data_IF_154273327748
#
_entry.id   IF_154273327748
#
_cell.length_a   1.000
_cell.length_b   1.000
_cell.length_c   1.000
_cell.angle_alpha   90.00
_cell.angle_beta   90.00
_cell.angle_gamma   90.00
#
_symmetry.space_group_name_H-M   'P 1'
#
loop_
_entity.id
_entity.type
_entity.pdbx_description
1 polymer ?
#
# COMPACT_ATOMS: atom_id res chain seq x y z
N UNK A 1 -2.04 4.30 -64.88
CA UNK A 1 -1.43 3.01 -64.21
C UNK A 1 -0.08 3.09 -64.23
N UNK A 2 0.48 3.56 -63.26
CA UNK A 2 1.70 3.56 -62.73
C UNK A 2 1.88 3.57 -61.20
N UNK A 3 2.28 3.10 -60.14
CA UNK A 3 2.31 3.32 -59.08
C UNK A 3 3.71 3.84 -58.94
N UNK A 4 3.83 4.60 -57.85
CA UNK A 4 5.30 4.75 -56.71
C UNK A 4 4.66 4.86 -55.67
N UNK A 5 5.47 3.68 -54.76
CA UNK A 5 5.65 3.59 -53.32
C UNK A 5 6.12 4.87 -52.41
N UNK A 6 5.35 5.26 -50.96
CA UNK A 6 6.01 5.58 -50.13
C UNK A 6 5.86 4.71 -48.90
N UNK A 7 6.86 4.08 -47.80
CA UNK A 7 6.92 3.24 -47.20
C UNK A 7 7.59 3.77 -45.49
N UNK A 8 7.11 3.05 -44.36
CA UNK A 8 8.17 3.07 -43.69
C UNK A 8 7.23 2.06 -42.02
N UNK A 9 6.95 1.12 -42.00
CA UNK A 9 8.23 0.02 -41.34
C UNK A 9 8.29 0.92 -39.88
N UNK A 10 7.75 0.15 -39.04
CA UNK A 10 8.51 -0.59 -37.64
C UNK A 10 7.74 -1.21 -36.72
N UNK A 11 7.60 -2.66 -37.02
CA UNK A 11 7.86 -3.39 -35.79
C UNK A 11 6.67 -3.66 -34.44
N UNK A 12 5.38 -4.43 -34.92
CA UNK A 12 5.57 -5.83 -34.85
C UNK A 12 6.73 -6.18 -33.77
N UNK A 13 6.37 -6.62 -32.83
CA UNK A 13 5.45 -8.14 -32.05
C UNK A 13 6.01 -9.23 -31.28
N UNK A 14 5.25 -9.64 -30.18
CA UNK A 14 5.73 -10.95 -29.86
C UNK A 14 4.92 -11.44 -28.56
N UNK A 15 3.90 -11.50 -27.80
CA UNK A 15 3.47 -12.35 -28.39
C UNK A 15 3.72 -14.03 -27.53
N UNK A 16 2.95 -14.29 -26.32
CA UNK A 16 2.15 -15.96 -25.55
C UNK A 16 3.12 -16.45 -24.68
N UNK A 17 3.02 -16.83 -23.86
CA UNK A 17 2.00 -17.58 -23.32
C UNK A 17 2.16 -18.72 -22.36
N UNK A 18 1.06 -18.67 -21.15
CA UNK A 18 0.99 -20.06 -20.70
C UNK A 18 1.45 -20.62 -19.76
N UNK A 19 1.28 -21.22 -18.34
CA UNK A 19 1.60 -21.90 -17.73
C UNK A 19 1.27 -22.50 -16.71
N UNK A 20 -0.14 -23.02 -16.03
CA UNK A 20 -0.42 -24.15 -15.37
C UNK A 20 0.45 -24.32 -13.75
N UNK A 21 -0.04 -24.11 -12.79
CA UNK A 21 -0.02 -24.63 -11.28
C UNK A 21 0.94 -25.86 -10.86
N UNK A 22 1.38 -25.86 -10.00
CA UNK A 22 1.64 -27.15 -8.97
C UNK A 22 1.89 -26.48 -7.39
N UNK A 23 0.98 -26.83 -6.53
CA UNK A 23 1.10 -26.66 -4.83
C UNK A 23 1.69 -27.86 -4.66
N UNK A 24 2.75 -27.36 -4.02
CA UNK A 24 3.25 -28.36 -2.92
C UNK A 24 3.45 -27.42 -1.68
N UNK A 25 2.61 -27.89 -0.68
CA UNK A 25 2.78 -27.65 0.78
C UNK A 25 3.54 -28.88 0.96
N UNK A 26 5.33 -28.01 1.94
CA UNK A 26 5.88 -29.03 2.80
C UNK A 26 5.47 -28.61 4.09
N UNK A 27 4.87 -28.25 4.91
CA UNK A 27 5.06 -28.50 6.25
C UNK A 27 5.43 -29.71 6.60
N UNK A 28 6.46 -29.20 7.31
CA UNK A 28 7.32 -29.92 8.19
C UNK A 28 8.12 -29.34 9.21
N UNK A 29 7.36 -29.02 10.23
CA UNK A 29 7.84 -29.04 11.27
C UNK A 29 8.11 -29.92 12.38
N UNK A 30 9.06 -30.34 12.87
CA UNK A 30 9.02 -31.54 13.74
C UNK A 30 10.14 -30.98 14.60
N UNK A 31 10.35 -30.66 15.16
CA UNK A 31 10.80 -29.82 17.09
C UNK A 31 10.63 -31.37 17.12
N UNK A 32 12.41 -31.47 18.00
CA UNK A 32 12.41 -32.85 19.29
C UNK A 32 12.29 -33.19 20.08
N UNK A 33 11.66 -34.72 20.04
CA UNK A 33 11.72 -35.51 20.97
C UNK A 33 12.68 -36.69 21.49
N UNK A 34 13.13 -36.69 22.41
CA UNK A 34 14.70 -37.83 22.36
C UNK A 34 13.59 -38.77 23.28
N UNK A 35 13.63 -40.44 22.99
CA UNK A 35 13.95 -41.30 23.90
C UNK A 35 13.76 -42.96 23.18
N UNK A 36 15.05 -43.73 23.28
CA UNK A 36 15.01 -45.10 24.23
C UNK A 36 14.15 -46.52 22.90
N UNK A 37 14.89 -46.76 22.59
CA UNK A 37 15.07 -48.10 22.27
C UNK A 37 13.91 -48.95 21.79
N UNK A 38 14.61 -49.70 20.55
CA UNK A 38 14.15 -50.96 20.25
C UNK A 38 14.76 -51.20 19.02
N UNK A 39 15.04 -52.23 18.50
CA UNK A 39 15.35 -52.95 17.33
C UNK A 39 13.68 -53.37 16.74
N UNK A 40 14.21 -52.87 15.07
CA UNK A 40 13.84 -53.89 14.24
C UNK A 40 14.28 -53.44 12.96
N UNK A 41 14.92 -54.48 12.13
CA UNK A 41 14.98 -54.43 10.42
C UNK A 41 14.11 -53.90 9.95
N UNK A 42 13.83 -53.39 8.45
CA UNK A 42 13.35 -53.50 7.52
C UNK A 42 14.46 -53.44 6.09
N UNK A 43 14.63 -54.35 5.67
CA UNK A 43 14.89 -53.94 4.20
C UNK A 43 14.12 -53.73 3.67
N UNK A 44 14.10 -53.03 2.63
CA UNK A 44 13.89 -52.72 1.16
C UNK A 44 14.67 -51.73 0.17
N UNK A 45 15.27 -52.87 -0.62
CA UNK A 45 15.98 -52.46 -2.30
C UNK A 45 15.12 -52.28 -3.29
N UNK A 46 15.28 -51.17 -4.03
CA UNK A 46 14.67 -51.38 -4.80
C UNK A 46 15.90 -50.05 -6.07
N UNK A 47 17.05 -49.99 -6.94
CA UNK A 47 17.26 -50.49 -7.87
C UNK A 47 16.93 -49.07 -8.87
N UNK A 48 18.28 -48.83 -9.14
CA UNK A 48 18.90 -47.74 -10.66
C UNK A 48 18.07 -47.64 -11.78
N UNK A 49 18.14 -46.11 -11.98
CA UNK A 49 18.65 -45.90 -13.42
C UNK A 49 18.19 -44.07 -13.65
N UNK A 50 19.14 -43.83 -13.72
CA UNK A 50 19.11 -42.21 -14.11
C UNK A 50 18.69 -41.76 -15.66
N UNK A 51 17.96 -41.29 -15.89
CA UNK A 51 17.25 -40.34 -17.42
C UNK A 51 19.13 -39.20 -17.59
N UNK A 52 19.29 -38.51 -18.71
CA UNK A 52 20.09 -37.75 -19.18
C UNK A 52 19.39 -36.18 -18.90
N UNK A 53 19.83 -35.19 -18.25
CA UNK A 53 20.02 -33.55 -18.15
C UNK A 53 20.36 -32.90 -18.90
N UNK A 54 20.20 -32.25 -19.75
CA UNK A 54 21.39 -31.25 -20.81
C UNK A 54 21.30 -30.08 -20.12
N UNK A 55 23.05 -29.79 -20.09
CA UNK A 55 23.13 -28.57 -19.85
C UNK A 55 22.73 -27.22 -20.57
N UNK A 56 22.26 -26.33 -20.42
CA UNK A 56 22.43 -24.64 -20.09
C UNK A 56 23.04 -24.05 -19.88
N UNK A 57 23.93 -23.46 -20.06
CA UNK A 57 25.34 -22.60 -19.93
C UNK A 57 25.04 -21.48 -19.59
N UNK A 58 25.79 -20.99 -18.18
CA UNK A 58 25.07 -19.65 -18.04
C UNK A 58 26.78 -18.63 -18.20
N UNK A 59 26.58 -17.59 -18.04
CA UNK A 59 27.72 -16.61 -18.78
C UNK A 59 28.56 -16.23 -17.51
N UNK A 60 30.03 -16.03 -17.52
CA UNK A 60 31.31 -16.26 -16.41
C UNK A 60 31.17 -14.78 -15.35
N UNK A 61 31.17 -15.06 -14.26
CA UNK A 61 31.20 -14.01 -12.70
C UNK A 61 32.81 -14.62 -12.63
N UNK A 62 34.05 -13.70 -12.66
CA UNK A 62 34.88 -13.69 -12.06
C UNK A 62 35.53 -15.03 -11.56
N UNK A 63 36.18 -15.82 -12.97
CA UNK A 63 36.88 -17.36 -12.38
C UNK A 63 37.80 -17.14 -11.36
N UNK A 64 38.65 -16.36 -10.83
CA UNK A 64 39.64 -16.19 -10.26
C UNK A 64 39.95 -16.24 -8.56
N UNK A 65 38.54 -15.99 -8.04
CA UNK A 65 38.51 -15.80 -6.61
C UNK A 65 37.83 -17.43 -6.18
N UNK A 66 37.21 -17.88 -6.91
CA UNK A 66 36.36 -19.08 -6.93
C UNK A 66 37.62 -20.68 -7.14
N UNK A 67 38.10 -20.28 -8.72
CA UNK A 67 39.17 -21.02 -8.69
C UNK A 67 40.23 -21.06 -8.11
N UNK A 68 40.55 -20.39 -7.30
CA UNK A 68 41.77 -20.50 -5.88
C UNK A 68 41.05 -20.92 -4.76
N UNK A 69 39.86 -20.73 -4.40
CA UNK A 69 39.37 -21.34 -3.40
C UNK A 69 39.19 -23.34 -3.95
N UNK A 70 38.67 -23.49 -4.99
CA UNK A 70 38.07 -25.09 -5.34
C UNK A 70 39.11 -25.48 -5.55
N UNK A 71 40.69 -24.80 -5.76
CA UNK A 71 41.77 -25.43 -6.45
C UNK A 71 42.45 -25.92 -4.77
N UNK A 72 42.23 -25.12 -3.88
CA UNK A 72 42.79 -25.42 -2.29
C UNK A 72 41.75 -26.51 -1.55
N UNK A 73 40.30 -26.41 -2.23
CA UNK A 73 39.84 -27.74 -1.46
C UNK A 73 39.78 -28.65 -2.02
N UNK A 74 40.03 -28.63 -3.53
CA UNK A 74 40.98 -29.99 -3.89
C UNK A 74 42.37 -30.77 -3.91
N UNK A 75 43.01 -29.66 -3.79
CA UNK A 75 43.96 -29.90 -3.07
C UNK A 75 44.40 -30.36 -1.35
N UNK A 76 43.25 -29.69 -0.42
CA UNK A 76 42.61 -30.43 0.65
C UNK A 76 42.53 -31.82 0.20
N UNK A 77 41.44 -31.93 -0.83
CA UNK A 77 40.75 -33.31 -0.44
C UNK A 77 41.88 -34.61 -1.10
N UNK A 78 42.73 -34.04 -1.77
CA UNK A 78 43.69 -34.75 -2.17
C UNK A 78 45.03 -35.41 -1.06
N UNK A 79 45.33 -33.91 0.20
CA UNK A 79 45.77 -34.63 0.94
C UNK A 79 45.04 -34.95 1.83
N UNK A 80 43.90 -35.15 2.34
CA UNK A 80 43.00 -35.94 3.28
C UNK A 80 43.46 -37.72 2.37
N UNK A 81 43.29 -37.83 0.90
CA UNK A 81 43.13 -38.86 0.34
C UNK A 81 44.40 -39.47 0.78
N UNK A 82 45.58 -39.12 0.39
CA UNK A 82 47.14 -39.22 0.60
C UNK A 82 47.62 -39.65 1.98
N UNK A 83 46.44 -38.81 2.81
CA UNK A 83 46.37 -39.02 4.51
C UNK A 83 45.94 -41.00 4.73
N UNK A 84 44.49 -40.90 4.24
CA UNK A 84 44.22 -42.04 4.67
C UNK A 84 45.06 -43.59 3.79
N UNK A 85 45.61 -43.52 2.98
CA UNK A 85 46.34 -44.05 2.03
C UNK A 85 47.57 -44.43 2.96
N UNK A 86 48.32 -43.21 3.90
CA UNK A 86 49.12 -43.64 4.40
C UNK A 86 48.68 -44.10 6.05
N UNK A 87 47.57 -43.64 6.22
CA UNK A 87 46.73 -44.70 7.23
C UNK A 87 47.25 -45.85 7.04
N UNK A 88 46.37 -46.36 6.16
CA UNK A 88 46.04 -47.60 5.65
C UNK A 88 47.45 -48.50 5.63
N UNK A 89 48.09 -48.11 5.26
CA UNK A 89 49.70 -48.35 4.54
C UNK A 89 50.56 -48.60 6.19
N UNK A 90 50.56 -47.50 6.75
CA UNK A 90 50.82 -48.16 8.25
C UNK A 90 50.11 -49.43 9.35
N UNK A 91 48.93 -48.90 9.00
CA UNK A 91 48.13 -50.29 9.90
C UNK A 91 49.06 -51.28 9.22
N UNK A 92 48.74 -51.88 7.87
CA UNK A 92 49.34 -53.05 7.24
C UNK A 92 50.65 -53.66 7.79
N UNK A 93 51.36 -52.18 7.86
CA UNK A 93 53.60 -52.55 8.41
C UNK A 93 53.09 -53.16 10.05
N UNK A 94 52.10 -51.88 10.78
CA UNK A 94 51.96 -52.66 11.98
C UNK A 94 51.58 -54.14 11.80
N UNK A 95 50.42 -54.76 11.31
CA UNK A 95 50.11 -56.35 11.19
C UNK A 95 51.39 -56.89 10.79
N UNK A 96 52.15 -56.62 9.93
CA UNK A 96 53.43 -57.29 9.31
C UNK A 96 54.27 -57.09 10.93
N UNK A 97 54.58 -56.21 10.99
CA UNK A 97 55.86 -56.07 12.40
C UNK A 97 55.35 -56.84 13.50
N UNK A 98 54.18 -57.38 13.77
CA UNK A 98 53.51 -58.44 15.01
C UNK A 98 54.28 -59.50 15.56
N UNK A 99 55.32 -59.35 14.43
CA UNK A 99 56.62 -60.86 14.56
C UNK A 99 57.62 -60.09 15.81
N UNK A 100 58.35 -60.82 17.09
CA UNK A 100 58.28 -60.83 18.03
C UNK A 100 60.21 -60.29 18.14
N UNK A 101 60.34 -58.89 17.50
CA UNK A 101 61.55 -58.70 17.69
C UNK A 101 62.24 -57.10 18.28
N UNK A 102 62.81 -56.97 19.10
CA UNK A 102 63.01 -55.52 20.11
C UNK A 102 62.95 -54.12 19.23
N UNK A 103 63.12 -54.14 18.03
CA UNK A 103 63.48 -53.49 17.26
C UNK A 103 62.29 -52.61 16.13
N UNK A 104 61.20 -54.22 16.21
CA UNK A 104 60.07 -53.70 15.85
C UNK A 104 59.03 -53.15 16.69
N UNK A 105 59.17 -53.22 18.45
CA UNK A 105 58.27 -52.74 18.98
C UNK A 105 58.75 -51.17 19.35
N UNK A 106 60.16 -50.57 18.89
CA UNK A 106 60.22 -48.86 18.65
C UNK A 106 59.73 -48.64 17.72
N UNK A 107 59.70 -48.95 16.26
CA UNK A 107 59.34 -48.81 14.60
C UNK A 107 57.42 -48.54 15.37
N UNK A 108 57.38 -49.67 15.91
CA UNK A 108 55.57 -49.27 16.11
C UNK A 108 55.48 -48.62 16.85
N UNK A 109 56.01 -48.27 17.73
CA UNK A 109 55.83 -46.80 19.03
C UNK A 109 55.69 -45.24 18.15
N UNK A 110 56.49 -45.30 17.52
CA UNK A 110 57.04 -44.56 16.10
C UNK A 110 55.85 -44.32 15.17
N UNK A 111 54.96 -45.59 14.69
CA UNK A 111 54.16 -45.25 13.63
C UNK A 111 53.01 -44.99 14.29
N UNK A 112 52.57 -45.49 15.62
CA UNK A 112 51.58 -45.23 16.79
C UNK A 112 51.67 -43.58 16.87
N UNK A 113 52.81 -43.32 17.22
CA UNK A 113 52.65 -41.34 17.75
C UNK A 113 52.86 -40.59 16.32
N UNK A 114 53.17 -41.14 14.81
CA UNK A 114 52.68 -40.62 13.59
C UNK A 114 51.18 -40.54 13.09
N UNK A 115 51.02 -42.13 13.55
CA UNK A 115 49.15 -42.04 13.21
C UNK A 115 48.66 -41.04 14.06
N UNK A 116 48.46 -41.01 15.22
CA UNK A 116 47.81 -40.58 16.38
C UNK A 116 48.00 -39.01 15.92
N UNK A 117 49.68 -37.90 15.60
CA UNK A 117 49.31 -37.06 14.82
C UNK A 117 48.66 -36.77 13.52
N UNK A 118 48.70 -37.68 12.72
CA UNK A 118 47.92 -37.92 11.47
C UNK A 118 46.31 -37.38 11.22
N UNK A 119 46.04 -38.44 12.50
CA UNK A 119 44.65 -38.03 12.94
C UNK A 119 44.10 -37.04 13.36
N UNK A 120 44.90 -36.69 14.34
CA UNK A 120 45.05 -34.76 14.82
C UNK A 120 45.10 -34.18 13.34
N UNK A 121 45.56 -34.16 12.85
CA UNK A 121 46.05 -32.61 11.83
C UNK A 121 44.57 -33.23 10.72
N UNK A 122 43.94 -34.35 10.40
CA UNK A 122 42.93 -34.72 10.28
C UNK A 122 41.49 -34.14 10.52
N UNK A 123 41.82 -34.50 11.55
CA UNK A 123 40.45 -34.13 12.69
C UNK A 123 40.96 -32.19 12.64
N UNK A 124 41.55 -31.77 12.70
CA UNK A 124 41.92 -30.21 12.34
C UNK A 124 41.13 -29.91 11.26
N UNK A 125 41.33 -30.46 10.04
CA UNK A 125 41.27 -29.93 8.89
C UNK A 125 39.75 -30.21 8.74
N UNK A 126 39.31 -31.42 9.16
CA UNK A 126 37.45 -31.45 8.54
C UNK A 126 36.73 -30.31 9.53
N UNK A 127 37.52 -29.61 10.49
CA UNK A 127 36.82 -28.67 11.69
C UNK A 127 36.40 -27.45 10.76
N UNK A 128 38.11 -27.32 9.95
CA UNK A 128 38.24 -25.83 9.50
C UNK A 128 37.43 -26.59 8.07
N UNK A 129 36.80 -27.08 7.37
CA UNK A 129 36.47 -27.74 6.40
C UNK A 129 34.72 -27.29 6.34
N UNK A 130 34.22 -27.86 7.57
CA UNK A 130 32.97 -27.79 7.86
C UNK A 130 32.63 -25.69 8.73
N UNK A 131 33.62 -25.37 9.08
CA UNK A 131 33.08 -23.42 8.99
C UNK A 131 33.61 -22.68 7.70
N UNK A 132 34.03 -23.41 6.84
CA UNK A 132 34.17 -22.85 5.65
C UNK A 132 32.69 -23.62 4.28
N UNK A 133 32.16 -24.64 4.71
CA UNK A 133 30.64 -25.43 4.31
C UNK A 133 29.32 -24.21 4.66
N UNK A 134 30.13 -23.88 6.28
CA UNK A 134 29.04 -23.09 6.73
C UNK A 134 29.12 -21.59 6.55
N UNK A 135 29.90 -21.21 5.80
CA UNK A 135 30.19 -19.94 5.63
C UNK A 135 29.53 -19.81 4.19
N UNK A 136 29.98 -20.77 2.97
CA UNK A 136 29.61 -20.78 2.04
C UNK A 136 27.72 -21.58 1.89
N UNK A 137 27.25 -21.89 2.96
CA UNK A 137 25.72 -21.69 3.22
C UNK A 137 25.05 -20.46 3.96
N UNK A 138 25.84 -19.72 3.89
CA UNK A 138 25.62 -18.05 4.00
C UNK A 138 24.82 -17.71 2.62
N UNK A 139 23.63 -17.79 2.17
CA UNK A 139 23.63 -17.60 1.01
C UNK A 139 23.03 -16.00 0.79
N UNK A 140 24.08 -14.99 1.10
CA UNK A 140 23.76 -13.48 0.82
C UNK A 140 22.98 -13.45 -0.31
N UNK A 141 23.47 -14.03 -1.27
CA UNK A 141 22.75 -13.65 -2.47
C UNK A 141 21.36 -13.56 -2.68
N UNK A 142 20.74 -14.72 -2.38
CA UNK A 142 19.58 -14.92 -2.21
C UNK A 142 18.85 -13.89 -1.34
N UNK A 143 19.26 -13.79 -0.05
CA UNK A 143 18.75 -12.67 0.70
C UNK A 143 18.58 -11.37 0.15
N UNK A 144 19.80 -11.29 -0.48
CA UNK A 144 19.52 -9.96 -1.41
C UNK A 144 18.74 -9.79 -2.74
N UNK A 145 18.84 -10.81 -3.24
CA UNK A 145 17.96 -10.69 -4.23
C UNK A 145 16.04 -11.07 -4.02
N UNK A 146 15.91 -11.64 -3.25
CA UNK A 146 14.83 -12.09 -3.00
C UNK A 146 13.98 -10.66 -2.13
N UNK A 147 15.05 -9.86 -1.22
CA UNK A 147 15.03 -8.82 -0.93
C UNK A 147 14.48 -7.97 -1.50
N UNK A 148 15.34 -7.42 -2.49
CA UNK A 148 15.28 -6.53 -3.68
C UNK A 148 14.12 -6.71 -4.30
N UNK A 149 13.68 -7.75 -4.83
CA UNK A 149 12.48 -8.15 -5.45
C UNK A 149 10.98 -8.02 -4.73
N UNK A 150 11.04 -7.94 -3.75
CA UNK A 150 9.98 -7.76 -3.19
C UNK A 150 9.61 -6.27 -2.75
N UNK A 151 10.97 -5.60 -2.53
CA UNK A 151 10.80 -4.05 -2.55
C UNK A 151 10.18 -3.59 -3.51
N UNK A 152 10.88 -3.92 -4.86
CA UNK A 152 10.36 -3.12 -6.05
C UNK A 152 8.95 -3.57 -6.21
N UNK A 153 9.00 -4.95 -6.10
CA UNK A 153 7.42 -5.37 -6.24
C UNK A 153 6.83 -4.12 -5.08
N UNK A 154 7.18 -3.67 -3.84
CA UNK A 154 6.24 -3.40 -3.19
C UNK A 154 6.07 -1.69 -3.66
N UNK A 155 7.47 -1.36 -4.43
CA UNK A 155 7.23 0.17 -4.95
C UNK A 155 6.63 0.11 -5.87
N UNK A 156 6.64 -1.07 -7.12
CA UNK A 156 5.61 -1.16 -8.68
C UNK A 156 4.28 -0.52 -7.70
N UNK A 157 3.81 -1.73 -7.67
CA UNK A 157 2.48 -1.69 -6.54
C UNK A 157 1.80 -0.05 -5.94
N UNK A 158 2.95 0.52 -5.59
CA UNK A 158 2.86 1.77 -5.32
C UNK A 158 2.60 3.14 -6.12
N UNK A 159 3.45 2.76 -7.43
CA UNK A 159 3.85 3.65 -7.87
C UNK A 159 1.91 3.31 -9.22
N UNK A 160 1.71 2.15 -9.29
CA UNK A 160 0.36 1.76 -10.21
C UNK A 160 -0.36 2.37 -9.72
N UNK A 161 0.06 2.75 -8.34
CA UNK A 161 -1.91 3.88 -7.83
C UNK A 161 -2.21 5.20 -8.49
N UNK A 162 -0.58 5.17 -8.41
CA UNK A 162 -0.58 7.14 -9.08
C UNK A 162 -0.97 7.48 -9.92
N UNK A 163 -1.66 7.17 -11.31
CA UNK A 163 -2.24 7.37 -11.76
C UNK A 163 -3.81 7.61 -11.87
N UNK A 164 -4.37 6.76 -10.92
CA UNK A 164 -5.53 7.14 -10.64
C UNK A 164 -5.74 7.50 -9.14
N UNK A 165 -4.88 7.84 -8.75
CA UNK A 165 -4.61 9.18 -7.41
C UNK A 165 -4.64 10.56 -8.43
N UNK A 166 -4.54 10.75 -9.30
CA UNK A 166 -4.07 11.60 -9.99
C UNK A 166 -5.24 12.32 -10.76
N UNK A 167 -5.95 11.43 -11.55
CA UNK A 167 -7.30 11.26 -12.14
C UNK A 167 -8.15 11.92 -10.58
N UNK A 168 -8.20 10.87 -9.51
CA UNK A 168 -9.30 11.10 -8.56
C UNK A 168 -8.85 12.50 -7.71
N UNK A 169 -7.73 13.48 -7.94
CA UNK A 169 -7.25 14.51 -7.42
C UNK A 169 -7.57 15.77 -8.78
N UNK A 170 -7.72 15.02 -9.30
CA UNK A 170 -8.56 16.20 -10.93
C UNK A 170 -9.74 16.14 -10.79
N UNK A 171 -10.36 15.19 -10.73
CA UNK A 171 -11.88 15.12 -10.31
C UNK A 171 -12.49 16.01 -9.70
N UNK A 172 -11.69 15.71 -7.92
CA UNK A 172 -12.31 16.23 -6.70
C UNK A 172 -11.51 18.02 -6.88
N UNK A 173 -11.05 18.41 -7.89
CA UNK A 173 -10.42 19.86 -8.15
C UNK A 173 -11.72 20.53 -8.92
N UNK A 174 -11.90 19.59 -10.04
CA UNK A 174 -12.80 19.96 -10.83
C UNK A 174 -14.29 20.34 -10.37
N UNK A 175 -14.41 19.28 -9.43
CA UNK A 175 -15.80 19.16 -8.21
C UNK A 175 -15.74 20.46 -7.34
N UNK A 176 -14.36 21.24 -7.01
CA UNK A 176 -14.56 22.05 -5.86
C UNK A 176 -14.59 23.34 -7.10
N UNK A 177 -13.81 23.47 -8.09
CA UNK A 177 -14.40 24.25 -8.72
C UNK A 177 -15.49 24.73 -9.14
N UNK A 178 -16.50 23.58 -9.65
CA UNK A 178 -17.70 24.09 -10.02
C UNK A 178 -18.19 24.87 -8.85
N UNK A 179 -17.93 23.86 -7.10
CA UNK A 179 -18.79 24.64 -6.14
C UNK A 179 -18.38 26.53 -6.07
N UNK A 180 -17.30 26.37 -5.76
CA UNK A 180 -16.90 27.88 -6.01
C UNK A 180 -17.34 28.74 -6.78
N UNK A 181 -18.08 28.66 -7.69
CA UNK A 181 -17.89 29.07 -9.13
C UNK A 181 -19.81 29.36 -8.87
N UNK A 182 -20.44 28.90 -7.92
CA UNK A 182 -21.71 28.95 -7.85
C UNK A 182 -21.71 30.08 -6.34
N UNK A 183 -20.67 29.86 -5.90
CA UNK A 183 -20.87 30.53 -4.52
C UNK A 183 -21.56 32.27 -4.69
N UNK A 184 -21.00 32.78 -5.78
CA UNK A 184 -21.33 34.13 -5.78
C UNK A 184 -22.50 34.61 -6.71
N UNK A 185 -23.18 33.34 -6.90
CA UNK A 185 -25.14 33.64 -6.91
C UNK A 185 -25.44 33.59 -5.83
N UNK A 186 -25.24 32.04 -5.21
CA UNK A 186 -25.33 32.27 -3.61
C UNK A 186 -25.35 33.18 -2.51
N UNK A 187 -24.44 34.11 -2.68
CA UNK A 187 -24.33 35.06 -2.27
C UNK A 187 -24.92 36.46 -2.69
N UNK A 188 -25.43 36.48 -3.96
CA UNK A 188 -25.94 37.30 -4.69
C UNK A 188 -27.88 37.42 -4.16
N UNK A 189 -28.28 35.94 -4.19
CA UNK A 189 -29.07 35.44 -3.48
C UNK A 189 -29.38 35.63 -2.17
N UNK A 190 -28.80 35.67 -1.29
CA UNK A 190 -28.94 36.64 0.10
C UNK A 190 -29.08 37.56 0.07
N UNK A 191 -28.31 38.68 -0.66
CA UNK A 191 -28.29 40.08 -1.25
C UNK A 191 -29.64 40.90 -1.28
N UNK A 192 -29.97 39.98 -2.42
CA UNK A 192 -31.29 39.78 -2.50
C UNK A 192 -32.32 39.69 -1.68
N UNK A 193 -32.20 38.57 -0.91
CA UNK A 193 -33.41 38.36 0.22
C UNK A 193 -33.23 39.26 1.43
N UNK A 194 -31.99 39.91 1.87
CA UNK A 194 -32.18 40.73 2.69
C UNK A 194 -32.76 42.38 2.17
N UNK A 195 -32.28 42.43 1.02
CA UNK A 195 -33.46 43.64 0.25
C UNK A 195 -34.40 43.61 0.43
N UNK A 196 -35.27 42.32 0.36
CA UNK A 196 -36.70 41.73 0.14
C UNK A 196 -37.09 42.03 1.39
N UNK A 197 -36.97 41.71 2.24
CA UNK A 197 -36.89 41.52 4.01
C UNK A 197 -37.44 43.04 4.25
N UNK A 198 -36.41 43.71 4.20
CA UNK A 198 -36.14 45.39 4.34
C UNK A 198 -37.24 45.87 3.83
N UNK A 199 -37.51 45.84 2.54
CA UNK A 199 -38.94 46.15 2.05
C UNK A 199 -40.35 45.65 2.51
N UNK A 200 -39.99 44.65 2.83
CA UNK A 200 -41.56 43.65 3.60
C UNK A 200 -41.84 44.70 4.42
N UNK A 201 -40.12 44.62 5.68
CA UNK A 201 -40.03 45.39 6.62
C UNK A 201 -40.95 46.56 7.10
N UNK A 202 -40.73 47.75 5.91
CA UNK A 202 -40.89 48.94 5.28
C UNK A 202 -42.72 48.72 5.36
N UNK A 203 -43.15 48.09 4.55
CA UNK A 203 -44.87 47.90 4.29
C UNK A 203 -45.04 47.64 5.70
N UNK A 204 -44.94 46.68 6.30
CA UNK A 204 -45.49 45.89 7.57
C UNK A 204 -45.60 47.61 8.49
N UNK A 205 -44.51 48.48 8.82
CA UNK A 205 -44.49 49.46 9.91
C UNK A 205 -45.23 50.51 9.36
N UNK A 206 -45.46 50.50 8.06
CA UNK A 206 -46.37 51.67 7.52
C UNK A 206 -47.85 51.14 7.60
N UNK A 207 -48.31 50.00 7.74
CA UNK A 207 -49.61 48.89 7.98
C UNK A 207 -49.47 49.52 9.26
N UNK A 208 -48.91 49.23 10.38
CA UNK A 208 -48.85 49.01 11.54
C UNK A 208 -48.82 50.87 12.11
N UNK A 209 -48.20 51.63 11.66
CA UNK A 209 -48.62 52.99 12.00
C UNK A 209 -50.00 53.56 11.43
N UNK A 210 -50.47 53.03 10.22
CA UNK A 210 -51.85 53.27 9.60
C UNK A 210 -52.84 52.97 10.36
N UNK A 211 -52.48 51.50 11.05
CA UNK A 211 -53.41 51.27 12.00
C UNK A 211 -53.52 51.37 13.40
N UNK A 212 -52.05 52.46 13.62
CA UNK A 212 -51.62 52.65 15.24
C UNK A 212 -52.93 54.25 15.06
N UNK A 213 -52.47 55.14 13.89
CA UNK A 213 -52.94 56.19 13.58
C UNK A 213 -54.84 55.89 13.43
N UNK A 214 -54.95 54.96 13.11
CA UNK A 214 -56.48 54.59 12.92
C UNK A 214 -56.73 54.05 14.46
N UNK A 215 -56.59 52.97 15.33
CA UNK A 215 -56.78 52.39 16.71
C UNK A 215 -56.30 54.15 17.64
N UNK A 216 -55.80 55.22 17.49
CA UNK A 216 -55.67 55.82 17.87
C UNK A 216 -56.75 57.23 17.74
N UNK A 217 -57.52 57.37 16.59
CA UNK A 217 -58.52 57.33 16.02
C UNK A 217 -59.58 56.87 16.13
N UNK A 218 -59.86 55.34 17.24
CA UNK A 218 -60.62 54.75 17.72
C UNK A 218 -61.13 54.86 18.90
N UNK A 219 -60.09 55.00 19.89
CA UNK A 219 -61.29 55.94 20.66
C UNK A 219 -62.39 56.75 20.30
N UNK A 220 -62.02 57.28 19.19
CA UNK A 220 -62.81 58.56 18.45
C UNK A 220 -63.51 57.38 17.21
N UNK A 221 -63.20 56.52 16.98
CA UNK A 221 -63.92 55.83 15.84
C UNK A 221 -65.02 54.99 16.29
N UNK A 222 -64.78 54.51 17.58
CA UNK A 222 -66.35 53.76 18.36
C UNK A 222 -67.07 54.48 18.31
N UNK A 223 -66.81 55.72 19.31
CA UNK A 223 -67.84 56.67 18.92
C UNK A 223 -68.53 57.03 17.29
N UNK A 224 -67.56 57.73 16.98
CA UNK A 224 -68.28 57.62 15.25
C UNK A 224 -68.33 56.57 14.81
N UNK A 225 -68.15 55.29 14.66
CA UNK A 225 -69.24 54.32 14.22
C UNK A 225 -70.82 54.00 15.30
N UNK A 226 -70.75 54.45 16.50
CA UNK A 226 -71.81 54.36 17.19
C UNK A 226 -72.90 55.52 16.45
N UNK A 227 -72.53 56.71 15.90
CA UNK A 227 -72.81 58.14 15.34
C UNK A 227 -73.00 57.70 13.72
N UNK A 228 -72.30 56.80 12.75
CA UNK A 228 -72.27 56.25 11.71
C UNK A 228 -73.45 55.23 11.63
N UNK A 229 -73.71 54.21 12.59
CA UNK A 229 -74.91 53.66 12.06
C UNK A 229 -76.57 54.17 12.50
N UNK A 230 -75.72 55.89 13.37
CA UNK A 230 -76.92 56.77 13.53
C UNK A 230 -77.23 57.55 12.26
N UNK A 231 -75.86 57.66 11.79
CA UNK A 231 -75.67 58.70 10.43
C UNK A 231 -75.86 57.95 8.83
N UNK A 232 -75.55 56.83 8.70
CA UNK A 232 -75.87 56.09 7.47
C UNK A 232 -77.34 56.04 6.64
N UNK A 233 -78.00 56.56 7.58
CA UNK A 233 -79.58 56.38 6.60
C UNK A 233 -79.75 58.06 6.59
N UNK A 234 -79.10 58.96 6.51
CA UNK A 234 -79.32 60.14 6.04
C UNK A 234 -78.33 60.98 5.15
N UNK A 235 -76.99 60.46 4.61
CA UNK A 235 -76.27 61.41 3.57
C UNK A 235 -74.90 60.83 3.55
N UNK A 236 -74.59 60.16 2.40
CA UNK A 236 -73.30 60.29 1.75
C UNK A 236 -73.15 61.83 0.63
N UNK A 237 -72.16 62.27 1.39
CA UNK A 237 -70.77 62.14 0.89
C UNK A 237 -69.76 63.16 1.96
N UNK A 238 -68.78 62.61 1.15
CA UNK A 238 -67.08 63.38 1.01
C UNK A 238 -66.33 63.24 2.75
N UNK A 239 -65.10 62.45 2.87
CA UNK A 239 -64.22 62.79 3.95
C UNK A 239 -63.58 62.04 4.53
N UNK A 240 -64.13 60.28 4.46
CA UNK A 240 -63.74 58.74 5.27
C UNK A 240 -63.21 58.15 3.58
N UNK A 241 -63.38 58.37 2.64
CA UNK A 241 -63.00 57.52 1.48
C UNK A 241 -61.36 57.91 1.21
N UNK A 242 -60.64 58.53 2.09
CA UNK A 242 -58.95 58.44 1.70
C UNK A 242 -58.58 57.58 2.90
N UNK A 243 -58.84 57.26 3.65
CA UNK A 243 -58.43 56.20 5.16
C UNK A 243 -58.37 54.76 4.81
N UNK A 244 -59.83 54.71 4.33
CA UNK A 244 -60.04 54.00 3.57
C UNK A 244 -59.57 53.34 1.91
N UNK A 245 -59.64 54.25 1.32
CA UNK A 245 -58.28 54.38 -0.42
C UNK A 245 -57.30 53.70 0.73
N UNK A 246 -56.17 54.45 1.05
CA UNK A 246 -54.68 54.27 1.20
C UNK A 246 -54.87 53.01 1.84
N UNK A 247 -55.65 52.63 3.31
CA UNK A 247 -55.53 51.20 3.59
C UNK A 247 -55.56 50.02 2.32
N UNK A 248 -56.70 50.00 1.51
CA UNK A 248 -57.01 49.14 0.74
C UNK A 248 -55.54 48.87 -0.62
N UNK A 249 -55.13 50.12 -0.57
CA UNK A 249 -54.31 50.60 -1.46
C UNK A 249 -52.70 50.20 -1.18
N UNK A 250 -52.75 50.33 0.40
CA UNK A 250 -51.74 49.46 1.37
C UNK A 250 -51.65 47.95 1.09
N UNK A 251 -53.17 47.25 1.04
CA UNK A 251 -53.13 45.89 1.03
C UNK A 251 -52.84 45.68 -0.49
N UNK A 252 -53.07 46.44 -1.28
CA UNK A 252 -53.45 46.25 -2.90
C UNK A 252 -52.18 46.07 -3.13
N UNK A 253 -51.04 47.20 -2.45
CA UNK A 253 -49.90 47.00 -2.79
C UNK A 253 -49.10 45.76 -2.62
N UNK A 254 -49.26 45.23 -1.33
CA UNK A 254 -48.65 44.08 -0.54
C UNK A 254 -49.03 43.17 -1.57
N UNK A 255 -50.56 42.80 -1.89
CA UNK A 255 -50.84 41.75 -2.63
C UNK A 255 -50.24 42.08 -4.06
N UNK A 256 -50.07 43.16 -4.72
CA UNK A 256 -49.24 43.53 -5.78
C UNK A 256 -47.64 42.97 -5.93
N UNK A 257 -46.94 43.23 -4.98
CA UNK A 257 -45.59 42.90 -4.99
C UNK A 257 -45.45 41.11 -4.32
N UNK A 258 -46.61 40.69 -3.91
CA UNK A 258 -46.69 38.85 -3.79
C UNK A 258 -46.41 38.55 -5.06
N UNK A 259 -46.52 38.79 -6.48
CA UNK A 259 -46.08 37.86 -7.24
C UNK A 259 -44.31 38.35 -7.97
N UNK A 260 -44.19 39.50 -7.50
CA UNK A 260 -42.90 39.88 -7.77
C UNK A 260 -41.63 39.31 -6.12
N UNK A 261 -42.12 38.67 -5.27
CA UNK A 261 -41.68 38.13 -4.10
C UNK A 261 -41.64 36.62 -5.03
N UNK A 262 -42.87 36.21 -5.60
CA UNK A 262 -42.45 34.63 -5.41
C UNK A 262 -41.61 34.70 -6.53
N UNK A 263 -41.74 35.21 -7.65
CA UNK A 263 -40.64 34.79 -8.79
C UNK A 263 -39.42 35.75 -8.40
N UNK A 264 -38.92 36.28 -7.59
CA UNK A 264 -37.95 36.84 -6.83
C UNK A 264 -37.18 35.77 -6.13
N UNK A 265 -38.16 35.14 -5.10
CA UNK A 265 -37.39 33.90 -4.51
C UNK A 265 -37.03 32.84 -5.30
N UNK A 266 -37.68 32.36 -6.40
CA UNK A 266 -37.74 31.33 -7.43
C UNK A 266 -36.79 31.69 -8.08
N UNK A 267 -35.92 32.93 -8.53
CA UNK A 267 -34.93 33.01 -9.25
C UNK A 267 -33.51 33.32 -8.97
N UNK A 268 -33.88 33.83 -7.27
CA UNK A 268 -32.74 34.23 -6.54
C UNK A 268 -32.19 32.97 -5.73
N UNK A 269 -33.29 32.49 -5.37
CA UNK A 269 -32.88 31.84 -4.15
C UNK A 269 -33.49 30.08 -4.40
N UNK A 270 -34.16 29.39 -4.65
CA UNK A 270 -34.99 28.12 -5.57
C UNK A 270 -34.38 27.40 -6.59
N UNK A 271 -33.94 28.64 -7.95
CA UNK A 271 -32.90 27.66 -8.85
C UNK A 271 -31.97 27.41 -8.30
N UNK A 272 -30.93 28.51 -8.00
CA UNK A 272 -29.47 28.38 -7.35
C UNK A 272 -29.48 27.39 -6.69
N UNK A 273 -30.21 27.26 -5.54
CA UNK A 273 -30.24 25.66 -4.76
C UNK A 273 -30.76 24.84 -5.44
N UNK A 274 -31.35 24.65 -6.55
CA UNK A 274 -31.97 23.69 -6.82
C UNK A 274 -30.54 22.96 -7.95
N UNK A 275 -29.56 23.94 -8.21
CA UNK A 275 -28.68 23.17 -8.61
C UNK A 275 -28.00 21.77 -7.77
N UNK A 276 -27.46 22.63 -6.96
CA UNK A 276 -27.16 21.75 -5.33
C UNK A 276 -28.65 20.54 -4.44
N UNK A 277 -29.25 20.51 -4.53
CA UNK A 277 -30.13 20.23 -3.38
C UNK A 277 -31.52 19.45 -4.78
N UNK A 278 -31.17 19.89 -5.92
CA UNK A 278 -31.71 19.00 -6.93
C UNK A 278 -31.30 16.81 -6.76
N UNK A 279 -32.60 16.66 -6.36
CA UNK A 279 -32.60 14.95 -6.38
C UNK A 279 -32.35 14.50 -7.68
N UNK A 280 -32.13 13.63 -7.49
CA UNK A 280 -32.11 12.80 -9.12
C UNK A 280 -33.39 11.60 -8.68
N UNK A 281 -33.00 10.59 -9.76
CA UNK A 281 -34.24 9.54 -9.82
C UNK A 281 -33.96 8.74 -8.81
N UNK A 282 -32.88 8.40 -8.07
CA UNK A 282 -32.34 7.61 -7.23
C UNK A 282 -32.48 8.02 -5.88
N UNK A 283 -32.93 9.29 -5.64
CA UNK A 283 -32.94 10.30 -4.33
C UNK A 283 -32.02 10.56 -4.05
N UNK A 284 -30.87 10.91 -4.35
CA UNK A 284 -29.58 11.40 -4.35
C UNK A 284 -29.37 12.64 -4.45
N UNK A 285 -28.96 13.55 -3.35
CA UNK A 285 -28.71 14.89 -3.67
C UNK A 285 -27.65 15.34 -4.67
N UNK A 286 -27.71 15.88 -5.46
CA UNK A 286 -26.96 16.44 -6.87
C UNK A 286 -25.26 17.32 -6.35
N UNK A 287 -25.58 18.17 -4.85
CA UNK A 287 -23.91 18.09 -4.04
C UNK A 287 -23.30 16.64 -3.75
N UNK A 288 -24.12 15.74 -3.12
CA UNK A 288 -23.41 14.29 -2.53
C UNK A 288 -22.84 13.72 -3.86
N UNK A 289 -23.57 13.88 -4.92
CA UNK A 289 -23.09 13.24 -5.89
C UNK A 289 -21.75 13.70 -6.55
N UNK A 290 -21.94 14.98 -6.64
CA UNK A 290 -20.89 16.11 -7.39
C UNK A 290 -19.81 16.30 -6.95
N UNK A 291 -19.91 16.74 -5.30
CA UNK A 291 -18.59 16.98 -4.50
C UNK A 291 -18.26 16.27 -3.56
N UNK A 292 -19.19 15.63 -2.84
CA UNK A 292 -19.15 14.82 -1.35
C UNK A 292 -18.16 13.41 -1.60
N UNK A 293 -19.08 12.18 -2.84
CA UNK A 293 -18.65 11.13 -3.31
C UNK A 293 -17.55 11.48 -3.76
N UNK A 294 -16.94 11.98 -4.82
CA UNK A 294 -15.60 12.03 -5.51
C UNK A 294 -14.62 12.60 -4.16
N UNK A 295 -14.82 13.07 -3.73
CA UNK A 295 -13.98 13.75 -2.56
C UNK A 295 -13.75 12.41 -1.47
N UNK A 296 -14.94 11.87 -1.08
CA UNK A 296 -15.19 11.00 0.40
C UNK A 296 -14.94 9.38 -0.07
N UNK A 297 -15.40 9.30 -1.11
CA UNK A 297 -15.66 7.56 -1.75
C UNK A 297 -14.26 7.47 -2.68
N UNK A 298 -13.76 8.44 -3.49
CA UNK A 298 -12.76 8.28 -4.26
C UNK A 298 -11.17 8.41 -3.98
N UNK A 299 -11.22 9.84 -3.63
CA UNK A 299 -10.20 10.90 -3.45
C UNK A 299 -9.55 10.27 -2.00
N UNK A 300 -9.91 10.33 -1.02
CA UNK A 300 -9.93 9.62 0.36
C UNK A 300 -9.59 8.75 0.66
N UNK A 301 -10.21 7.68 -0.22
CA UNK A 301 -10.09 6.14 -0.13
C UNK A 301 -8.84 5.95 -1.29
N UNK A 302 -8.69 6.42 -2.19
CA UNK A 302 -7.32 5.92 -2.62
C UNK A 302 -5.92 6.80 -1.90
N UNK A 303 -6.26 7.89 -1.37
CA UNK A 303 -4.96 8.72 -0.69
C UNK A 303 -4.85 7.47 0.56
N UNK A 304 -5.66 6.82 1.14
CA UNK A 304 -5.82 6.43 2.20
C UNK A 304 -5.10 4.64 2.13
N UNK A 305 -4.99 4.62 0.59
CA UNK A 305 -4.59 3.42 0.49
C UNK A 305 -3.37 3.58 -0.21
N UNK A 306 -3.12 4.84 -0.72
CA UNK A 306 -1.31 4.82 -1.35
C UNK A 306 -0.45 5.30 0.04
N UNK A 307 -1.39 5.76 1.07
CA UNK A 307 -0.38 6.14 2.60
C UNK A 307 -0.18 5.00 3.28
N UNK A 308 -1.54 3.88 2.53
CA UNK A 308 -1.00 2.76 3.61
C UNK A 308 0.00 1.51 2.85
N UNK A 309 -0.18 2.07 1.61
CA UNK A 309 0.95 0.91 0.47
C UNK A 309 2.39 1.24 0.65
N UNK A 310 2.72 2.98 0.67
CA UNK A 310 3.62 3.32 1.40
C UNK A 310 4.43 3.01 2.27
N UNK A 311 3.52 3.07 3.59
CA UNK A 311 4.00 2.11 4.99
C UNK A 311 4.33 1.12 4.48
N UNK A 312 3.39 0.12 4.08
CA UNK A 312 3.78 -1.21 3.57
C UNK A 312 5.38 -1.44 3.26
N UNK A 313 5.53 -0.56 1.86
CA UNK A 313 7.25 -0.51 1.76
C UNK A 313 7.92 -0.55 2.47
N UNK A 314 7.50 0.61 3.83
CA UNK A 314 8.99 0.45 4.60
C UNK A 314 8.78 -1.21 5.50
N UNK A 315 7.77 -1.48 5.18
CA UNK A 315 7.74 -2.63 6.29
C UNK A 315 8.26 -4.04 5.40
N UNK A 316 8.02 -4.23 4.27
CA UNK A 316 8.24 -4.77 3.24
C UNK A 316 10.09 -5.26 3.55
N UNK A 317 10.24 -3.50 3.25
CA UNK A 317 12.32 -3.47 3.06
C UNK A 317 12.43 -3.47 4.42
N UNK A 318 11.78 -3.84 5.18
CA UNK A 318 12.72 -4.06 6.83
C UNK A 318 12.38 -5.18 6.87
N UNK A 319 11.59 -6.16 7.01
CA UNK A 319 11.13 -8.13 6.61
C UNK A 319 12.09 -8.62 5.53
N UNK A 320 11.93 -7.80 4.70
CA UNK A 320 12.29 -8.65 3.31
C UNK A 320 13.90 -8.44 3.08
N UNK A 321 14.73 -7.57 3.20
CA UNK A 321 15.85 -6.76 2.90
C UNK A 321 16.67 -6.81 4.15
N UNK A 322 16.13 -5.99 4.74
CA UNK A 322 17.22 -5.22 6.00
C UNK A 322 17.57 -6.29 7.07
N UNK A 323 16.87 -7.16 7.47
CA UNK A 323 17.10 -8.02 8.83
C UNK A 323 17.62 -9.07 8.15
N UNK A 324 17.02 -9.96 7.04
CA UNK A 324 18.06 -10.92 6.05
C UNK A 324 19.33 -10.83 5.99
N UNK A 325 19.43 -9.82 5.26
CA UNK A 325 20.81 -9.53 5.24
C UNK A 325 21.49 -8.46 5.93
N UNK A 326 21.31 -8.11 7.19
CA UNK A 326 21.72 -8.23 7.89
C UNK A 326 22.36 -9.46 9.12
N UNK A 327 21.31 -10.13 9.19
CA UNK A 327 21.41 -11.53 9.94
C UNK A 327 22.68 -12.63 8.47
N UNK A 328 22.63 -12.53 7.89
CA UNK A 328 23.36 -13.42 6.80
C UNK A 328 24.57 -12.63 6.67
N UNK A 329 25.12 -11.19 6.86
CA UNK A 329 26.34 -10.73 7.24
C UNK A 329 26.61 -10.61 8.41
N UNK A 330 26.19 -10.59 9.41
CA UNK A 330 26.54 -11.19 10.87
C UNK A 330 26.71 -11.87 11.12
N UNK A 331 26.55 -12.90 10.40
CA UNK A 331 26.37 -14.55 10.31
C UNK A 331 28.11 -15.09 9.58
N UNK A 332 28.01 -14.16 8.72
CA UNK A 332 29.29 -14.23 7.57
C UNK A 332 30.40 -13.85 8.42
N UNK A 333 30.15 -12.71 9.20
CA UNK A 333 31.83 -11.96 10.31
C UNK A 333 31.71 -12.72 11.03
N UNK A 334 30.94 -14.05 11.63
CA UNK A 334 31.35 -14.40 13.00
C UNK A 334 32.32 -15.48 12.49
N UNK A 335 31.82 -16.38 11.49
CA UNK A 335 32.19 -17.27 10.89
C UNK A 335 33.72 -17.56 10.32
N UNK A 336 33.63 -15.81 10.04
CA UNK A 336 35.36 -15.68 9.58
C UNK A 336 36.03 -15.39 10.25
N UNK A 337 35.38 -14.89 11.93
CA UNK A 337 36.30 -14.51 12.68
C UNK A 337 36.63 -16.19 13.34
N UNK A 338 35.45 -17.17 13.38
CA UNK A 338 36.11 -18.32 14.07
C UNK A 338 36.93 -19.22 13.32
N UNK A 339 36.88 -18.90 12.03
CA UNK A 339 37.60 -19.42 11.11
C UNK A 339 39.49 -19.11 11.32
N UNK A 340 39.64 -17.39 11.54
CA UNK A 340 40.92 -17.07 11.78
C UNK A 340 41.16 -17.98 12.95
N UNK A 341 40.29 -17.62 14.34
CA UNK A 341 40.31 -18.15 15.60
C UNK A 341 41.02 -19.69 15.67
N UNK A 342 40.17 -20.49 14.57
CA UNK A 342 40.71 -21.75 14.28
C UNK A 342 41.86 -22.41 14.27
N UNK A 343 42.08 -21.10 12.90
CA UNK A 343 43.41 -21.49 12.06
C UNK A 343 45.12 -20.43 13.63
N UNK A 344 44.73 -19.62 14.01
CA UNK A 344 45.41 -19.60 15.36
C UNK A 344 45.82 -20.38 16.05
N UNK A 345 44.48 -21.04 16.42
CA UNK A 345 44.79 -22.09 18.02
C UNK A 345 45.42 -23.59 17.38
N UNK A 346 45.45 -23.68 16.56
CA UNK A 346 45.45 -24.70 15.77
C UNK A 346 47.09 -24.71 14.43
N UNK A 347 47.40 -23.75 14.63
CA UNK A 347 48.74 -23.39 13.71
C UNK A 347 48.36 -24.35 12.22
N UNK A 348 47.13 -23.40 11.50
CA UNK A 348 47.24 -23.99 10.43
C UNK A 348 46.43 -22.78 9.36
#
# INVERSE_FOLDING_TARGET
MAEYQESEVSRRGFLVGVGVTAVVATTIGAGAALLKGSQQAATTTITTSPPAASVVSLPPLAANASAESFSQLASAQAEIIRLQAALDAANRQIEALSQPDSSAIAAQETLRTELASANERVSVLAGLVALYEQLDGVDLGAALDNGLTAVSGALTNLLDDIPSLEASMAAGTLALAEVESHLPVLANGRVWLDAHLNKLDGYFHQIENLLMDAVEAAGAFVQMVNEWFAGVKKWLPFGIGEKATTIMQSITTLLLETPATITGLNANLAQPLDVWLARDEQNDIALNKKLVRPLRDDLMVKTTAALSKAKGVESVYAASLQEPVGTAVARQQTLRTLIADYRQQHQV
#
